data_IF_149473569670
#
_entry.id   IF_149473569670
#
_cell.length_a   1.000
_cell.length_b   1.000
_cell.length_c   1.000
_cell.angle_alpha   90.00
_cell.angle_beta   90.00
_cell.angle_gamma   90.00
#
_symmetry.space_group_name_H-M   'P 1'
#
loop_
_entity.id
_entity.type
_entity.pdbx_description
1 polymer ?
#
# COMPACT_ATOMS: atom_id res chain seq x y z
N UNK A 1 -5.77 -6.38 21.31
CA UNK A 1 -6.31 -5.71 19.76
C UNK A 1 -6.34 -4.74 19.08
N UNK A 2 -5.23 -3.80 19.79
CA UNK A 2 -4.53 -3.78 18.29
C UNK A 2 -3.60 -3.64 16.57
N UNK A 3 -2.74 -4.69 17.60
CA UNK A 3 -2.16 -6.11 16.15
C UNK A 3 -3.11 -6.48 15.47
N UNK A 4 -4.48 -6.80 15.22
CA UNK A 4 -5.90 -7.20 14.93
C UNK A 4 -6.04 -6.14 13.66
N UNK A 5 -6.25 -4.97 14.92
CA UNK A 5 -6.69 -3.70 13.87
C UNK A 5 -5.94 -3.25 12.79
N UNK A 6 -4.92 -3.31 12.96
CA UNK A 6 -3.57 -3.14 12.11
C UNK A 6 -3.39 -4.07 10.85
N UNK A 7 -3.75 -5.21 11.13
CA UNK A 7 -3.62 -6.14 10.07
C UNK A 7 -4.69 -6.04 9.07
N UNK A 8 -6.12 -5.32 9.76
CA UNK A 8 -7.56 -5.50 8.87
C UNK A 8 -7.08 -4.17 8.10
N UNK A 9 -6.15 -2.91 8.34
CA UNK A 9 -6.28 -1.76 8.15
C UNK A 9 -5.18 -2.10 6.79
N UNK A 10 -4.18 -2.99 7.09
CA UNK A 10 -3.45 -3.50 6.13
C UNK A 10 -3.76 -4.04 5.09
N UNK A 11 -4.48 -5.03 5.50
CA UNK A 11 -5.70 -5.99 4.48
C UNK A 11 -6.29 -4.85 3.52
N UNK A 12 -7.02 -3.41 3.86
CA UNK A 12 -7.63 -2.63 3.17
C UNK A 12 -6.90 -1.85 2.15
N UNK A 13 -5.61 -1.57 2.96
CA UNK A 13 -4.64 -0.65 2.47
C UNK A 13 -4.54 -0.97 0.99
N UNK A 14 -3.44 -2.87 1.26
CA UNK A 14 -3.65 -3.69 -0.42
C UNK A 14 -4.73 -4.20 -1.29
N UNK A 15 -6.22 -4.23 -0.71
CA UNK A 15 -6.93 -3.98 -1.81
C UNK A 15 -7.84 -2.88 -2.40
N UNK A 16 -7.26 -1.87 -1.77
CA UNK A 16 -7.09 -0.30 -2.49
C UNK A 16 -6.73 0.30 -3.15
N UNK A 17 -5.41 -0.22 -3.01
CA UNK A 17 -4.00 -0.22 -3.67
C UNK A 17 -4.19 -0.97 -4.95
N UNK A 18 -4.73 -2.52 -5.23
CA UNK A 18 -4.88 -3.21 -6.00
C UNK A 18 -6.57 -2.85 -6.84
N UNK A 19 -7.34 -2.30 -5.95
CA UNK A 19 -8.48 -1.74 -7.03
C UNK A 19 -8.28 -0.79 -7.48
N UNK A 20 -7.27 0.37 -7.22
CA UNK A 20 -7.44 1.44 -8.05
C UNK A 20 -6.17 1.37 -9.14
N UNK A 21 -5.26 0.33 -8.98
CA UNK A 21 -4.18 -0.54 -10.43
C UNK A 21 -5.11 -0.55 -10.92
N UNK A 22 -6.33 -1.45 -11.23
CA UNK A 22 -7.42 -2.10 -11.59
C UNK A 22 -7.82 -1.16 -12.39
N UNK A 23 -8.39 0.09 -11.94
CA UNK A 23 -9.06 1.45 -12.50
C UNK A 23 -8.21 1.96 -13.26
N UNK A 24 -6.64 2.20 -13.02
CA UNK A 24 -5.90 2.72 -13.62
C UNK A 24 -5.69 1.85 -15.35
N UNK A 25 -5.11 0.71 -14.74
CA UNK A 25 -5.26 -0.15 -16.20
C UNK A 25 -6.82 -0.08 -17.31
N UNK A 26 -7.73 0.13 -16.49
CA UNK A 26 -9.35 0.40 -17.03
C UNK A 26 -8.80 1.62 -18.23
N UNK A 27 -8.24 2.84 -17.36
CA UNK A 27 -8.72 4.09 -18.34
C UNK A 27 -7.05 4.18 -18.75
N UNK A 28 -6.35 3.52 -19.29
CA UNK A 28 -5.24 3.10 -19.78
C UNK A 28 -3.97 4.55 -19.60
N UNK A 29 -3.99 4.62 -18.27
CA UNK A 29 -4.07 5.60 -17.85
C UNK A 29 -2.05 5.18 -16.55
N UNK A 30 -2.39 3.81 -16.67
CA UNK A 30 -1.32 3.26 -15.98
C UNK A 30 0.52 3.62 -16.26
N UNK A 31 0.02 3.99 -17.65
CA UNK A 31 1.71 4.79 -18.40
C UNK A 31 2.19 5.83 -17.30
N UNK A 32 1.45 6.59 -17.41
CA UNK A 32 1.49 8.22 -16.57
C UNK A 32 1.66 7.80 -15.38
N UNK A 33 1.51 6.76 -14.99
CA UNK A 33 1.63 6.65 -13.41
C UNK A 33 2.49 5.32 -12.93
N UNK A 34 3.33 4.92 -14.01
CA UNK A 34 4.28 4.29 -13.61
C UNK A 34 5.49 5.09 -13.45
N UNK A 35 5.73 4.89 -12.11
CA UNK A 35 7.05 5.74 -12.33
C UNK A 35 7.90 4.78 -10.52
N UNK A 36 8.08 2.76 -10.76
CA UNK A 36 8.66 3.07 -10.07
C UNK A 36 9.83 2.41 -9.72
N UNK A 37 10.55 3.36 -10.45
CA UNK A 37 11.90 3.40 -10.33
C UNK A 37 12.38 5.16 -10.99
N UNK A 38 12.22 5.81 -11.13
CA UNK A 38 12.76 7.67 -11.65
C UNK A 38 13.44 8.31 -10.19
N UNK A 39 14.22 8.64 -10.26
CA UNK A 39 15.32 9.35 -9.11
C UNK A 39 15.03 8.67 -7.69
N UNK A 40 15.03 7.60 -7.22
CA UNK A 40 15.30 7.08 -6.13
C UNK A 40 14.04 7.14 -5.18
N UNK A 41 12.59 7.75 -5.89
CA UNK A 41 11.46 8.11 -4.83
C UNK A 41 10.24 7.86 -5.88
N UNK A 42 9.44 7.11 -4.86
CA UNK A 42 7.96 7.00 -4.51
C UNK A 42 7.39 7.89 -5.79
N UNK A 43 6.81 8.08 -6.84
CA UNK A 43 6.07 9.29 -7.95
C UNK A 43 4.54 8.34 -8.14
N UNK A 44 3.78 9.38 -8.49
CA UNK A 44 2.56 9.32 -8.80
C UNK A 44 1.76 8.54 -7.25
N UNK A 45 0.64 8.53 -7.66
CA UNK A 45 -0.68 7.38 -6.55
C UNK A 45 -0.24 6.16 -6.52
N UNK A 46 0.40 5.23 -7.40
CA UNK A 46 0.25 4.04 -6.94
C UNK A 46 1.95 4.01 -6.41
N UNK A 47 2.78 4.76 -6.93
CA UNK A 47 4.30 4.54 -6.06
C UNK A 47 3.89 4.95 -4.29
N UNK A 48 3.33 6.19 -4.28
CA UNK A 48 3.10 6.76 -3.05
C UNK A 48 1.95 5.66 -2.36
N UNK A 49 1.01 4.96 -3.12
CA UNK A 49 0.13 4.25 -2.55
C UNK A 49 0.77 2.60 -1.71
N UNK A 50 1.81 2.34 -2.66
CA UNK A 50 2.36 1.19 -2.50
C UNK A 50 3.63 1.53 -1.32
N UNK A 51 4.21 2.64 -0.97
CA UNK A 51 5.26 2.88 -0.08
C UNK A 51 4.11 2.70 1.27
N UNK A 52 3.25 3.42 0.89
CA UNK A 52 2.42 3.40 2.55
C UNK A 52 1.77 2.37 3.09
N UNK A 53 1.12 1.28 1.98
CA UNK A 53 1.15 0.30 2.33
C UNK A 53 1.68 -1.06 2.91
N UNK A 54 2.77 -0.65 2.34
CA UNK A 54 4.53 -1.54 2.78
C UNK A 54 4.36 -1.18 4.46
N UNK A 55 4.58 0.30 4.64
CA UNK A 55 4.84 0.54 6.16
C UNK A 55 4.02 0.20 6.93
N UNK A 56 2.10 0.45 6.81
CA UNK A 56 1.70 0.17 7.24
C UNK A 56 1.62 -1.77 8.28
N UNK A 57 2.19 -2.26 6.28
CA UNK A 57 2.13 -3.70 6.79
C UNK A 57 3.50 -4.06 7.55
N UNK A 58 4.47 -3.29 7.60
CA UNK A 58 5.81 -3.28 8.48
C UNK A 58 5.09 -3.44 9.75
N UNK A 59 4.32 -2.01 10.38
CA UNK A 59 4.14 -1.85 11.37
C UNK A 59 2.88 -2.61 11.96
N UNK A 60 2.43 -3.31 11.27
CA UNK A 60 1.07 -4.39 11.75
C UNK A 60 1.98 -5.93 12.02
N UNK A 61 3.10 -6.38 11.30
CA UNK A 61 3.94 -7.09 11.61
C UNK A 61 4.91 -7.19 12.70
N UNK A 62 5.68 -5.93 12.97
CA UNK A 62 6.20 -5.64 13.98
C UNK A 62 5.57 -5.40 15.37
N UNK A 63 4.59 -4.69 15.55
CA UNK A 63 3.85 -4.57 16.26
C UNK A 63 3.61 -5.69 17.43
N UNK A 64 3.91 -5.41 18.65
CA UNK A 64 3.91 -6.53 19.61
C UNK A 64 2.79 -6.82 19.55
N UNK A 65 2.64 -8.75 20.09
CA UNK A 65 1.39 -9.18 20.39
C UNK A 65 1.12 -8.44 22.07
N UNK A 66 -0.12 -8.28 22.31
CA UNK A 66 -0.59 -8.21 23.57
C UNK A 66 0.24 -9.39 24.23
N UNK A 67 1.00 -9.50 25.29
CA UNK A 67 1.30 -9.98 26.37
C UNK A 67 0.60 -10.10 27.10
N UNK A 68 -0.38 -11.64 27.34
CA UNK A 68 -1.01 -12.03 28.06
C UNK A 68 -0.25 -12.56 28.78
#
# INVERSE_FOLDING_TARGET
MMKKLLVWVAGVCWLGLISYIGWAIYNHDLASQLPIFAYNQPQGMIGWGLVTTVIITLIAWVWPKPRV
#
